data_IF_498867771126
#
_entry.id   IF_498867771126
#
_cell.length_a   1.000
_cell.length_b   1.000
_cell.length_c   1.000
_cell.angle_alpha   90.00
_cell.angle_beta   90.00
_cell.angle_gamma   90.00
#
_symmetry.space_group_name_H-M   'P 1'
#
loop_
_entity.id
_entity.type
_entity.pdbx_description
1 polymer ?
#
# COMPACT_ATOMS: atom_id res chain seq x y z
N UNK A 1 -12.86 -62.77 -45.91
CA UNK A 1 -11.64 -62.02 -44.75
C UNK A 1 -11.58 -60.80 -44.90
N UNK A 2 -11.82 -59.84 -43.77
CA UNK A 2 -11.46 -58.43 -43.84
C UNK A 2 -12.33 -57.57 -44.40
N UNK A 3 -13.87 -56.96 -44.01
CA UNK A 3 -13.86 -55.90 -42.77
C UNK A 3 -13.87 -54.33 -43.27
N UNK A 4 -15.02 -53.92 -43.47
CA UNK A 4 -15.54 -52.63 -43.87
C UNK A 4 -14.57 -51.28 -43.55
N UNK A 5 -14.50 -50.45 -44.15
CA UNK A 5 -14.25 -48.98 -43.67
C UNK A 5 -15.29 -47.75 -44.17
N UNK A 6 -16.02 -48.38 -42.99
CA UNK A 6 -17.26 -46.66 -42.61
C UNK A 6 -16.42 -46.08 -41.48
N UNK A 7 -16.42 -44.66 -41.72
CA UNK A 7 -15.89 -43.81 -40.92
C UNK A 7 -14.80 -42.41 -40.78
N UNK A 8 -16.28 -41.71 -41.58
CA UNK A 8 -16.06 -40.27 -39.97
C UNK A 8 -16.29 -38.70 -40.66
N UNK A 9 -16.76 -38.22 -41.49
CA UNK A 9 -16.17 -36.75 -41.09
C UNK A 9 -16.85 -36.33 -40.08
N UNK A 10 -15.35 -36.12 -38.93
CA UNK A 10 -15.53 -35.13 -37.98
C UNK A 10 -14.69 -34.08 -37.56
N UNK A 11 -14.59 -33.40 -37.84
CA UNK A 11 -14.03 -32.10 -37.34
C UNK A 11 -12.81 -31.98 -36.70
N UNK A 12 -11.94 -31.30 -36.79
CA UNK A 12 -10.58 -30.72 -36.48
C UNK A 12 -9.77 -29.84 -37.16
N UNK A 13 -11.00 -28.62 -37.20
CA UNK A 13 -10.69 -27.10 -36.90
C UNK A 13 -9.81 -27.15 -35.78
N UNK A 14 -8.57 -27.63 -35.58
CA UNK A 14 -7.33 -27.15 -34.70
C UNK A 14 -7.63 -25.03 -34.62
N UNK A 15 -8.88 -24.79 -34.39
CA UNK A 15 -9.21 -22.97 -33.83
C UNK A 15 -8.46 -23.48 -32.58
N UNK A 16 -6.76 -22.99 -32.51
CA UNK A 16 -5.98 -22.35 -31.70
C UNK A 16 -6.57 -21.22 -31.35
N UNK A 17 -7.30 -20.94 -30.37
CA UNK A 17 -8.10 -20.02 -29.73
C UNK A 17 -7.18 -19.48 -29.12
N UNK A 18 -5.76 -19.07 -28.99
CA UNK A 18 -5.50 -18.67 -28.16
C UNK A 18 -6.28 -17.40 -27.15
N UNK A 19 -6.89 -17.87 -26.52
CA UNK A 19 -7.38 -16.81 -25.11
C UNK A 19 -6.00 -16.29 -24.29
N UNK A 20 -5.96 -15.25 -24.78
CA UNK A 20 -4.78 -14.70 -24.41
C UNK A 20 -5.66 -14.66 -22.78
N UNK A 21 -4.76 -15.56 -21.80
CA UNK A 21 -5.21 -15.05 -20.18
C UNK A 21 -4.22 -13.51 -19.93
N UNK A 22 -5.56 -12.62 -19.57
CA UNK A 22 -4.94 -11.63 -19.37
C UNK A 22 -4.51 -12.12 -17.71
N UNK A 23 -3.36 -12.25 -17.64
CA UNK A 23 -2.70 -12.20 -16.31
C UNK A 23 -2.96 -11.38 -15.88
N UNK A 24 -4.19 -11.00 -14.41
CA UNK A 24 -4.07 -10.47 -13.64
C UNK A 24 -3.46 -10.19 -12.61
N UNK A 25 -2.73 -9.36 -12.30
CA UNK A 25 -1.57 -9.64 -10.82
C UNK A 25 -2.43 -10.34 -10.02
N UNK A 26 -1.95 -10.95 -9.51
CA UNK A 26 -2.51 -11.75 -8.32
C UNK A 26 -2.08 -10.95 -7.08
N UNK A 27 -3.32 -9.99 -6.47
CA UNK A 27 -3.55 -9.91 -5.77
C UNK A 27 -2.95 -10.57 -4.61
N UNK A 28 -2.41 -10.06 -3.97
CA UNK A 28 -1.58 -10.90 -2.52
C UNK A 28 -2.42 -10.23 -1.47
N UNK A 29 -3.18 -11.33 -0.71
CA UNK A 29 -4.02 -10.82 0.51
C UNK A 29 -2.98 -10.26 1.53
N UNK A 30 -3.13 -9.53 2.61
CA UNK A 30 -2.00 -9.31 3.70
C UNK A 30 -2.73 -8.44 4.74
N UNK A 31 -2.48 -8.91 6.16
CA UNK A 31 -2.59 -8.15 7.05
C UNK A 31 -2.27 -6.71 7.53
N UNK A 32 -2.92 -5.84 7.66
CA UNK A 32 -2.54 -4.22 8.21
C UNK A 32 -3.31 -4.23 9.26
N UNK A 33 -2.55 -4.25 10.60
CA UNK A 33 -2.87 -4.58 11.58
C UNK A 33 -3.48 -3.34 12.54
N UNK A 34 -3.52 -2.14 11.74
CA UNK A 34 -3.47 -0.65 12.44
C UNK A 34 -4.39 0.15 11.39
N UNK A 35 -5.18 0.98 12.09
CA UNK A 35 -5.85 1.93 11.05
C UNK A 35 -4.58 2.91 9.95
N UNK A 36 -5.05 2.91 8.67
CA UNK A 36 -4.25 3.84 7.76
C UNK A 36 -4.96 4.39 7.01
N UNK A 37 -4.44 5.61 6.22
CA UNK A 37 -5.09 6.56 5.37
C UNK A 37 -4.23 5.92 3.91
N UNK A 38 -5.34 6.05 3.04
CA UNK A 38 -5.16 5.64 1.44
C UNK A 38 -5.09 7.00 1.07
N UNK A 39 -4.31 6.96 -0.26
CA UNK A 39 -3.92 7.77 -0.77
C UNK A 39 -3.49 7.86 -2.29
N UNK A 40 -4.12 9.01 -3.00
CA UNK A 40 -3.82 9.06 -4.53
C UNK A 40 -2.36 8.74 -5.07
N UNK A 41 -1.21 8.99 -3.98
CA UNK A 41 -0.05 8.71 -5.03
C UNK A 41 0.61 8.66 -3.38
N UNK A 42 1.97 8.08 -3.94
CA UNK A 42 2.82 7.26 -2.93
C UNK A 42 3.50 8.38 -2.26
N UNK A 43 3.05 9.06 -1.40
CA UNK A 43 2.99 10.56 -0.80
C UNK A 43 2.24 11.07 0.18
N UNK A 44 2.69 11.42 1.32
CA UNK A 44 1.85 11.53 2.66
C UNK A 44 1.42 13.01 2.20
N UNK A 45 2.09 13.60 1.18
CA UNK A 45 1.38 15.29 0.96
C UNK A 45 -0.36 15.02 -0.38
N UNK A 46 -0.46 14.05 -1.02
CA UNK A 46 -1.22 13.51 -1.41
C UNK A 46 -2.63 13.69 -0.90
N UNK A 47 -3.16 14.19 -1.75
CA UNK A 47 -4.72 13.99 -1.62
C UNK A 47 -5.42 12.45 -1.18
N UNK A 48 -6.16 12.68 0.41
CA UNK A 48 -6.51 10.75 0.85
C UNK A 48 -8.32 10.57 0.02
N UNK A 49 -8.34 9.53 -0.14
CA UNK A 49 -8.94 8.54 -0.24
C UNK A 49 -9.91 8.25 0.54
N UNK A 50 -11.19 7.93 0.77
CA UNK A 50 -12.20 7.46 1.48
C UNK A 50 -12.75 8.67 2.05
N UNK A 51 -13.03 9.57 1.44
CA UNK A 51 -13.12 11.05 2.09
C UNK A 51 -12.32 11.67 2.63
N UNK A 52 -11.26 11.51 3.22
CA UNK A 52 -10.30 11.99 4.02
C UNK A 52 -10.51 11.08 5.30
N UNK A 53 -11.25 10.04 5.06
CA UNK A 53 -11.56 9.02 6.70
C UNK A 53 -10.23 7.64 6.69
N UNK A 54 -10.05 7.09 7.63
CA UNK A 54 -8.79 6.27 7.88
C UNK A 54 -9.83 4.89 7.30
N UNK A 55 -8.95 3.93 7.03
CA UNK A 55 -9.33 2.67 6.93
C UNK A 55 -9.50 1.98 8.07
N UNK A 56 -9.65 0.49 8.67
CA UNK A 56 -9.72 0.56 10.26
C UNK A 56 -8.63 -0.50 10.13
N UNK A 57 -8.26 -1.22 10.77
CA UNK A 57 -7.28 -2.60 10.38
C UNK A 57 -7.81 -4.06 9.68
N UNK A 58 -7.37 -4.23 9.11
CA UNK A 58 -8.14 -5.37 7.48
C UNK A 58 -6.80 -6.24 7.40
N UNK A 59 -7.06 -7.02 6.13
CA UNK A 59 -6.67 -7.69 5.11
C UNK A 59 -6.92 -7.15 3.99
N UNK A 60 -6.20 -6.25 3.01
CA UNK A 60 -5.49 -5.61 2.10
C UNK A 60 -5.27 -6.38 1.11
N UNK A 61 -5.92 -6.45 -0.52
CA UNK A 61 -5.33 -6.67 -1.28
C UNK A 61 -4.64 -6.00 -1.95
N UNK A 62 -2.99 -6.48 -1.88
CA UNK A 62 -1.90 -6.04 -2.06
C UNK A 62 -1.82 -6.06 -3.76
N UNK A 63 -1.44 -5.32 -4.90
CA UNK A 63 -1.20 -4.91 -6.15
C UNK A 63 0.38 -4.85 -6.56
N UNK A 64 1.03 -3.98 -6.19
CA UNK A 64 2.24 -3.53 -5.44
C UNK A 64 3.08 -3.01 -4.13
N UNK A 65 4.05 -3.39 -3.95
CA UNK A 65 4.74 -2.97 -2.76
C UNK A 65 6.45 -2.09 -3.35
N UNK A 66 6.88 -1.35 -2.44
CA UNK A 66 7.66 -0.78 -2.35
C UNK A 66 8.40 -0.90 -1.36
N UNK A 67 9.89 -0.77 -1.12
CA UNK A 67 10.60 -1.16 0.20
C UNK A 67 10.29 0.19 1.22
N UNK A 68 10.25 1.35 0.48
CA UNK A 68 9.83 2.33 1.57
C UNK A 68 8.74 2.59 2.01
N UNK A 69 7.93 1.27 2.11
CA UNK A 69 6.72 0.93 3.18
C UNK A 69 5.17 1.33 2.17
N UNK A 70 5.64 1.90 0.89
CA UNK A 70 4.41 2.51 -0.08
C UNK A 70 3.86 0.98 -0.17
N UNK A 71 2.37 0.72 -0.43
CA UNK A 71 2.13 -0.25 -1.36
C UNK A 71 0.75 0.15 -1.80
N UNK A 72 0.65 -0.41 -2.75
CA UNK A 72 -0.86 0.10 -3.64
C UNK A 72 -1.86 -1.27 -3.55
N UNK A 73 -2.47 -0.99 -3.26
CA UNK A 73 -3.94 -1.59 -2.92
C UNK A 73 -5.20 -2.00 -3.33
N UNK A 74 -5.89 -2.77 -3.66
CA UNK A 74 -7.08 -2.76 -3.82
C UNK A 74 -8.23 -2.53 -3.15
N UNK A 75 -9.33 -1.36 -3.89
CA UNK A 75 -10.13 -1.34 -2.90
C UNK A 75 -11.72 -1.25 -3.58
N UNK A 76 -12.76 -0.66 -3.25
CA UNK A 76 -13.85 -0.59 -4.21
C UNK A 76 -13.56 0.57 -4.75
N UNK A 77 -13.10 1.90 -4.33
CA UNK A 77 -12.99 3.39 -4.70
C UNK A 77 -11.79 3.04 -6.13
N UNK A 78 -11.23 1.87 -6.32
CA UNK A 78 -10.03 1.41 -7.19
C UNK A 78 -8.97 1.31 -6.79
N UNK A 79 -7.31 1.52 -7.24
CA UNK A 79 -6.26 1.12 -6.57
C UNK A 79 -6.17 2.43 -5.77
N UNK A 80 -5.25 2.41 -4.78
CA UNK A 80 -5.14 3.13 -3.37
C UNK A 80 -3.52 3.15 -2.90
N UNK A 81 -3.18 3.94 -2.73
CA UNK A 81 -1.77 3.76 -2.13
C UNK A 81 -1.86 3.82 -0.65
N UNK A 82 -1.04 3.05 0.39
CA UNK A 82 -0.90 3.02 1.80
C UNK A 82 0.48 3.27 2.23
N UNK A 83 0.80 3.80 3.41
CA UNK A 83 2.33 3.66 3.93
C UNK A 83 2.45 2.98 5.43
N UNK A 84 2.55 1.40 4.74
CA UNK A 84 3.00 1.09 6.40
C UNK A 84 4.00 1.11 7.23
N UNK A 85 5.03 1.93 7.11
CA UNK A 85 6.21 2.15 7.41
C UNK A 85 6.03 3.48 8.31
N UNK A 86 4.91 4.72 7.89
CA UNK A 86 4.53 5.82 8.51
C UNK A 86 5.70 6.62 7.84
N UNK A 87 5.55 8.30 8.53
CA UNK A 87 5.91 8.91 7.74
C UNK A 87 7.35 9.59 8.62
N UNK A 88 8.72 9.38 7.95
CA UNK A 88 9.67 10.10 8.52
C UNK A 88 9.76 11.27 8.46
N UNK A 89 9.87 12.02 9.56
CA UNK A 89 10.46 13.49 9.89
C UNK A 89 11.47 13.90 10.25
N UNK A 90 12.11 15.08 9.97
CA UNK A 90 13.15 15.39 10.61
C UNK A 90 12.82 16.31 11.35
N UNK A 91 13.53 16.65 12.72
CA UNK A 91 13.11 17.53 13.68
C UNK A 91 14.41 18.35 13.39
N UNK A 92 14.69 19.76 13.66
CA UNK A 92 15.92 20.25 13.75
C UNK A 92 16.44 20.86 14.88
N UNK A 93 17.42 21.15 15.26
CA UNK A 93 18.04 21.48 16.40
C UNK A 93 17.02 22.42 17.85
N UNK A 94 16.42 21.63 18.70
CA UNK A 94 14.96 22.45 19.62
C UNK A 94 15.55 22.40 21.06
N UNK A 95 14.99 22.87 21.54
CA UNK A 95 14.81 22.69 23.50
C UNK A 95 13.38 22.56 23.82
N UNK A 96 13.42 21.53 24.87
CA UNK A 96 12.52 21.30 25.78
C UNK A 96 11.91 22.16 26.59
N UNK A 97 10.71 22.46 27.05
CA UNK A 97 10.22 22.83 27.85
C UNK A 97 9.26 22.28 29.01
N UNK A 98 9.97 22.59 30.27
CA UNK A 98 8.84 21.97 31.52
C UNK A 98 7.52 22.02 31.41
N UNK A 99 6.36 23.37 30.95
CA UNK A 99 5.59 23.40 30.34
C UNK A 99 5.39 23.79 28.93
N UNK A 100 3.95 23.32 28.36
CA UNK A 100 3.54 24.22 26.83
C UNK A 100 3.43 25.55 26.30
N UNK A 101 5.04 26.55 27.23
CA UNK A 101 4.89 27.70 26.85
C UNK A 101 6.57 28.23 26.83
N UNK A 102 6.73 29.14 26.16
CA UNK A 102 7.72 29.29 25.67
C UNK A 102 8.63 30.30 26.87
N UNK A 103 7.92 30.84 27.07
CA UNK A 103 8.09 31.33 28.82
C UNK A 103 8.47 30.57 29.96
N UNK A 104 8.47 29.26 29.71
CA UNK A 104 8.73 28.11 30.53
C UNK A 104 10.08 27.76 31.08
N UNK A 105 10.77 26.99 31.82
CA UNK A 105 11.96 27.39 31.97
C UNK A 105 12.45 25.85 30.94
N UNK A 106 13.91 26.34 30.29
CA UNK A 106 14.25 24.85 29.68
C UNK A 106 14.59 23.54 29.92
N UNK A 107 13.99 22.82 29.76
CA UNK A 107 13.83 20.91 30.59
C UNK A 107 15.15 21.05 30.16
N UNK A 108 15.66 19.87 30.77
CA UNK A 108 16.92 18.88 30.41
C UNK A 108 18.22 19.58 31.26
N UNK A 109 18.12 20.60 32.11
CA UNK A 109 18.78 21.24 32.47
C UNK A 109 19.98 22.43 31.43
N UNK A 110 18.40 22.65 31.00
CA UNK A 110 18.93 23.74 29.74
C UNK A 110 19.87 23.07 28.17
N UNK A 111 19.80 21.56 28.43
CA UNK A 111 20.68 20.70 26.76
C UNK A 111 19.60 21.39 25.75
N UNK A 112 20.82 21.22 24.92
CA UNK A 112 19.81 21.36 23.60
C UNK A 112 19.65 19.89 22.77
N UNK A 113 18.78 19.53 22.44
CA UNK A 113 18.42 18.81 21.42
C UNK A 113 19.17 18.72 20.04
N UNK A 114 20.06 18.07 19.41
CA UNK A 114 20.21 18.26 18.44
C UNK A 114 19.35 17.09 17.25
N UNK A 115 19.18 17.98 16.19
CA UNK A 115 18.52 17.11 14.65
C UNK A 115 18.41 15.25 15.17
N UNK A 116 17.02 15.59 15.31
CA UNK A 116 16.08 14.25 15.89
C UNK A 116 15.26 13.79 14.56
N UNK A 117 15.80 12.68 14.07
CA UNK A 117 14.51 11.30 12.97
C UNK A 117 14.11 11.11 13.84
N UNK A 118 12.05 11.40 13.84
CA UNK A 118 11.37 10.26 13.86
C UNK A 118 10.65 9.93 12.92
N UNK A 119 9.44 8.71 13.79
CA UNK A 119 8.42 8.32 12.23
C UNK A 119 7.11 8.31 12.98
N UNK A 120 6.30 8.98 12.07
CA UNK A 120 5.05 9.11 12.66
C UNK A 120 4.03 8.26 12.00
N UNK A 121 3.91 7.55 12.56
CA UNK A 121 2.77 5.98 12.56
C UNK A 121 1.39 6.08 12.38
#
# INVERSE_FOLDING_TARGET
MFKKSIGILLFFILSISTFGMVTHAASSSESVNQSFYGYKEPSFNSAKTNGGSEYGAQNVGVVEKRDNGWWKIETWEGPVWINVNGEERVMGDFYAYDEPSLSSKVANAGAKYGRQTFRIV
#
